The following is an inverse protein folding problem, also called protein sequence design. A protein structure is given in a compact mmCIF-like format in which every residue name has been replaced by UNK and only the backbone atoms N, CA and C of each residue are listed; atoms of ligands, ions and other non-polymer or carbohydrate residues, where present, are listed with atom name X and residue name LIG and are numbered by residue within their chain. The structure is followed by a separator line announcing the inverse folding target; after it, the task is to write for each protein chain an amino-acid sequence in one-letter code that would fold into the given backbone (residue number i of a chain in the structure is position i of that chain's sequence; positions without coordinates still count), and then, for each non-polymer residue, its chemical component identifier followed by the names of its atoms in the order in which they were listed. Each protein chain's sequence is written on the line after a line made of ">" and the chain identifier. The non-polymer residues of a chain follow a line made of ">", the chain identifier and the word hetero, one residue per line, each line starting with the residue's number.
data_IF_103822685472
#
_entry.id   IF_103822685472
#
_cell.length_a   1.000
_cell.length_b   1.000
_cell.length_c   1.000
_cell.angle_alpha   90.00
_cell.angle_beta   90.00
_cell.angle_gamma   90.00
#
_symmetry.space_group_name_H-M   'P 1'
#
loop_
_entity.id
_entity.type
_entity.pdbx_description
1 polymer ?
#
# COMPACT_ATOMS: atom_id res chain seq x y z
N UNK A 1 1.13 -16.36 8.33
CA UNK A 1 0.40 -16.11 7.23
C UNK A 1 0.46 -16.95 5.84
N UNK A 2 -0.69 -17.09 5.32
CA UNK A 2 -0.81 -18.07 4.00
C UNK A 2 0.29 -17.41 2.72
N UNK A 3 0.92 -18.10 2.12
CA UNK A 3 1.75 -18.28 1.05
C UNK A 3 0.82 -18.43 -0.05
N UNK A 4 1.10 -17.55 -1.57
CA UNK A 4 1.45 -17.84 -2.83
C UNK A 4 1.79 -17.14 -3.54
N UNK A 5 2.87 -17.24 -4.07
CA UNK A 5 3.46 -16.44 -5.21
C UNK A 5 3.37 -16.33 -6.72
N UNK A 6 2.68 -15.46 -7.52
CA UNK A 6 2.80 -15.30 -8.85
C UNK A 6 3.45 -13.97 -9.13
N UNK A 7 4.58 -14.13 -9.62
CA UNK A 7 5.37 -12.66 -10.71
C UNK A 7 4.77 -12.90 -12.12
N UNK A 8 3.55 -11.53 -12.45
CA UNK A 8 3.72 -11.47 -13.38
C UNK A 8 4.20 -10.14 -13.89
N UNK A 9 5.13 -10.11 -14.98
CA UNK A 9 5.89 -9.51 -15.67
C UNK A 9 4.97 -8.01 -16.25
N UNK A 10 5.32 -6.89 -15.95
CA UNK A 10 4.26 -5.94 -16.61
C UNK A 10 5.44 -5.53 -17.78
N UNK A 11 5.14 -5.74 -19.25
CA UNK A 11 5.56 -5.06 -20.27
C UNK A 11 4.82 -4.33 -20.60
N UNK A 12 5.36 -3.26 -21.09
CA UNK A 12 4.67 -1.91 -21.29
C UNK A 12 3.20 -1.84 -22.83
N UNK A 13 2.78 -0.95 -22.62
CA UNK A 13 2.27 0.25 -23.15
C UNK A 13 1.00 0.45 -22.92
N UNK A 14 0.29 1.18 -21.89
CA UNK A 14 -1.28 1.76 -22.43
C UNK A 14 -1.54 3.11 -22.98
N UNK A 15 -2.05 2.46 -24.38
CA UNK A 15 -2.96 3.28 -25.01
C UNK A 15 -4.11 3.79 -24.43
N UNK A 16 -3.80 5.16 -24.32
CA UNK A 16 -5.22 5.60 -24.13
C UNK A 16 -6.01 6.39 -25.04
N UNK A 17 -7.17 5.11 -25.53
CA UNK A 17 -8.03 6.29 -26.29
C UNK A 17 -9.43 6.37 -25.70
N UNK A 18 -10.15 7.47 -25.46
CA UNK A 18 -11.26 7.62 -25.41
C UNK A 18 -12.07 7.84 -23.88
N UNK A 19 -12.63 9.50 -24.05
CA UNK A 19 -13.69 9.67 -23.60
C UNK A 19 -13.11 10.43 -21.80
N UNK A 20 -12.82 12.05 -21.51
CA UNK A 20 -12.87 12.91 -20.87
C UNK A 20 -14.09 13.39 -20.63
N UNK A 21 -14.80 13.50 -19.10
CA UNK A 21 -15.55 14.03 -18.29
C UNK A 21 -15.70 13.78 -16.87
N UNK A 22 -15.30 14.86 -15.83
CA UNK A 22 -15.11 15.19 -14.71
C UNK A 22 -13.86 16.04 -14.15
N UNK A 23 -13.29 16.99 -14.43
CA UNK A 23 -12.75 17.72 -13.68
C UNK A 23 -12.78 18.08 -12.18
N UNK A 24 -12.68 17.19 -11.42
CA UNK A 24 -12.10 17.74 -10.05
C UNK A 24 -11.41 18.67 -10.05
N UNK A 25 -11.81 19.57 -9.42
CA UNK A 25 -11.07 20.86 -8.80
C UNK A 25 -9.97 20.28 -8.28
N UNK A 26 -8.57 20.59 -7.82
CA UNK A 26 -7.41 20.02 -7.08
C UNK A 26 -7.94 21.23 -5.90
N UNK A 27 -8.20 20.94 -5.08
CA UNK A 27 -8.48 22.11 -3.22
C UNK A 27 -7.26 21.92 -3.34
N UNK A 28 -6.53 22.72 -3.06
CA UNK A 28 -4.85 23.15 -2.72
C UNK A 28 -3.83 23.67 -3.63
N UNK A 29 -3.17 24.73 -2.78
CA UNK A 29 -1.95 25.22 -3.48
C UNK A 29 -1.02 23.71 -3.90
N UNK A 30 -0.78 23.91 -5.24
CA UNK A 30 -0.13 23.08 -6.13
C UNK A 30 1.09 22.52 -4.86
N UNK A 31 1.87 21.24 -4.29
CA UNK A 31 2.99 21.21 -3.86
C UNK A 31 4.22 21.41 -4.62
N UNK A 32 4.53 22.26 -4.25
CA UNK A 32 6.10 23.05 -5.22
C UNK A 32 7.16 21.82 -4.36
N UNK A 33 7.08 21.24 -3.35
CA UNK A 33 7.81 20.55 -3.05
C UNK A 33 7.59 19.18 -3.85
N UNK A 34 8.79 18.57 -3.80
CA UNK A 34 9.04 16.85 -4.24
C UNK A 34 8.29 16.10 -3.28
N UNK A 35 8.29 15.55 -4.18
CA UNK A 35 7.33 13.94 -3.44
C UNK A 35 8.02 13.15 -2.28
N UNK A 36 6.74 13.40 -1.50
CA UNK A 36 7.17 12.98 0.06
C UNK A 36 6.85 11.14 0.31
N UNK A 37 7.78 10.13 1.04
CA UNK A 37 6.72 8.62 1.28
C UNK A 37 5.29 8.73 1.63
N UNK A 38 4.94 9.94 2.38
CA UNK A 38 3.19 10.21 2.57
C UNK A 38 2.36 9.97 1.28
N UNK A 39 2.86 10.68 0.23
CA UNK A 39 2.75 11.16 -1.26
C UNK A 39 2.58 9.20 -1.84
N UNK A 40 3.61 8.57 -1.50
CA UNK A 40 3.85 7.28 -2.26
C UNK A 40 3.21 6.41 -1.46
N UNK A 41 2.90 6.59 -0.22
CA UNK A 41 1.91 5.49 0.88
C UNK A 41 0.41 5.77 0.09
N UNK A 42 0.43 6.79 0.08
CA UNK A 42 -1.13 7.34 -0.10
C UNK A 42 -1.66 6.80 -1.63
N UNK A 43 -0.39 6.93 -2.78
CA UNK A 43 -1.24 6.57 -3.98
C UNK A 43 -1.05 5.32 -4.05
N UNK A 44 -0.14 4.28 -3.39
CA UNK A 44 -0.27 3.19 -3.46
C UNK A 44 -1.56 2.73 -2.23
N UNK A 45 -1.65 3.07 -1.44
CA UNK A 45 -3.25 2.82 -0.75
C UNK A 45 -4.18 2.90 -1.88
N UNK A 46 -4.12 3.80 -2.59
CA UNK A 46 -5.68 4.46 -3.42
C UNK A 46 -5.73 3.21 -4.52
N UNK A 47 -4.36 3.10 -4.85
CA UNK A 47 -4.25 1.94 -6.00
C UNK A 47 -4.67 0.66 -5.80
N UNK A 48 -3.88 0.23 -4.64
CA UNK A 48 -4.66 -1.09 -4.17
C UNK A 48 -6.19 -0.88 -3.60
N UNK A 49 -6.46 0.08 -3.59
CA UNK A 49 -8.34 0.09 -3.26
C UNK A 49 -9.19 -0.21 -4.22
N UNK A 50 -8.51 0.47 -5.04
CA UNK A 50 -9.28 0.71 -6.56
C UNK A 50 -9.37 -1.01 -7.22
N UNK A 51 -8.32 -1.57 -7.32
CA UNK A 51 -7.63 -2.63 -7.61
C UNK A 51 -8.52 -3.93 -7.06
N UNK A 52 -8.63 -3.68 -5.92
CA UNK A 52 -9.62 -4.21 -4.68
C UNK A 52 -10.93 -4.03 -5.14
N UNK A 53 -11.31 -2.99 -5.22
CA UNK A 53 -13.16 -2.98 -5.26
C UNK A 53 -13.28 -3.35 -6.71
N UNK A 54 -12.20 -3.37 -7.89
CA UNK A 54 -12.73 -3.73 -9.18
C UNK A 54 -12.30 -5.49 -8.83
N UNK A 55 -11.64 -6.02 -8.23
CA UNK A 55 -11.97 -7.61 -7.78
C UNK A 55 -13.44 -8.20 -7.45
N UNK A 56 -13.46 -7.24 -6.48
CA UNK A 56 -14.87 -7.64 -6.04
C UNK A 56 -16.15 -7.37 -7.20
N UNK A 57 -16.02 -6.67 -7.80
CA UNK A 57 -17.02 -6.10 -8.67
C UNK A 57 -16.72 -7.10 -10.15
N UNK A 58 -15.86 -7.36 -10.34
CA UNK A 58 -15.52 -8.08 -11.84
C UNK A 58 -15.55 -9.43 -11.83
N UNK A 59 -14.69 -10.06 -10.32
CA UNK A 59 -14.04 -11.13 -10.09
C UNK A 59 -14.63 -11.87 -9.06
N UNK A 60 -15.04 -11.55 -8.60
CA UNK A 60 -16.00 -12.43 -7.59
C UNK A 60 -15.42 -12.38 -5.99
N UNK A 61 -14.48 -11.59 -5.76
CA UNK A 61 -13.71 -11.67 -4.41
C UNK A 61 -14.59 -10.76 -3.70
N UNK A 62 -14.29 -11.73 -2.48
CA UNK A 62 -15.06 -11.57 -1.34
C UNK A 62 -15.25 -10.02 -0.57
N UNK A 63 -15.97 -9.39 -0.30
CA UNK A 63 -15.99 -8.25 -0.01
C UNK A 63 -15.90 -7.74 1.67
N UNK A 64 -15.11 -7.42 1.88
CA UNK A 64 -14.66 -6.87 3.25
C UNK A 64 -15.04 -5.69 4.35
N UNK A 65 -15.72 -5.58 5.06
CA UNK A 65 -16.33 -4.92 5.60
C UNK A 65 -16.03 -4.51 6.92
N UNK A 66 -14.57 -3.69 6.25
CA UNK A 66 -14.16 -3.06 7.35
C UNK A 66 -13.38 -1.84 7.02
N UNK A 67 -12.88 -1.14 7.69
CA UNK A 67 -11.05 -0.35 6.86
C UNK A 67 -9.99 -1.20 6.37
N UNK A 68 -10.03 -1.26 5.04
CA UNK A 68 -9.03 -2.00 4.50
C UNK A 68 -6.90 -1.83 5.27
N UNK A 69 -7.53 -0.54 5.63
CA UNK A 69 -6.30 0.34 5.90
C UNK A 69 -6.21 0.92 7.28
N UNK A 70 -5.03 0.59 8.07
CA UNK A 70 -4.49 1.41 9.26
C UNK A 70 -4.40 3.16 9.09
N UNK A 71 -4.87 4.19 9.82
CA UNK A 71 -4.52 5.55 9.66
C UNK A 71 -3.23 5.53 9.13
N UNK A 72 -2.20 5.29 9.75
CA UNK A 72 -1.14 5.90 9.65
C UNK A 72 -0.39 4.76 9.06
N UNK A 73 1.13 5.36 8.82
CA UNK A 73 1.98 4.42 8.42
C UNK A 73 3.45 4.59 9.37
N UNK A 74 4.08 3.38 9.82
CA UNK A 74 5.52 3.59 10.34
C UNK A 74 6.71 4.11 9.12
N UNK A 75 7.27 4.69 9.47
CA UNK A 75 8.68 5.01 8.77
C UNK A 75 10.04 5.11 10.02
N UNK A 76 11.17 4.31 9.26
CA UNK A 76 12.11 4.70 10.12
C UNK A 76 13.61 4.68 9.13
N UNK A 77 14.04 5.35 9.41
CA UNK A 77 15.30 5.83 8.36
C UNK A 77 16.61 5.18 8.91
N UNK A 78 16.97 3.72 8.54
CA UNK A 78 17.96 2.62 8.56
C UNK A 78 19.01 3.99 8.35
N UNK A 79 20.38 4.11 9.58
CA UNK A 79 21.48 4.69 8.99
C UNK A 79 23.02 4.09 9.66
N UNK A 80 22.35 2.63 9.95
CA UNK A 80 23.99 1.93 10.56
C UNK A 80 23.42 0.48 10.69
N UNK A 81 24.41 -0.48 10.75
CA UNK A 81 24.13 -1.81 10.17
C UNK A 81 23.58 -2.33 11.88
N UNK A 82 23.63 -1.74 12.58
CA UNK A 82 22.69 -2.37 13.71
C UNK A 82 21.20 -2.15 13.65
N UNK A 83 20.68 -0.73 13.29
CA UNK A 83 19.05 -0.74 13.07
C UNK A 83 19.12 -1.63 11.63
N UNK A 84 19.81 -1.76 10.62
CA UNK A 84 19.66 -2.32 9.74
C UNK A 84 18.96 -3.99 10.41
N UNK A 85 20.22 -4.61 11.20
CA UNK A 85 19.67 -5.79 11.78
C UNK A 85 18.47 -6.29 12.90
N UNK A 86 18.07 -5.21 13.16
CA UNK A 86 17.42 -5.49 14.27
C UNK A 86 15.85 -4.96 13.41
N UNK A 87 15.90 -4.87 12.55
CA UNK A 87 14.75 -4.28 11.97
C UNK A 87 14.68 -5.58 10.64
N UNK A 88 15.52 -5.86 10.09
CA UNK A 88 15.48 -6.99 9.36
C UNK A 88 15.10 -8.55 10.10
N UNK A 89 15.75 -8.49 11.30
CA UNK A 89 15.28 -9.37 12.31
C UNK A 89 13.78 -9.24 12.61
N UNK A 90 13.38 -7.92 13.20
CA UNK A 90 11.94 -7.71 13.14
C UNK A 90 11.03 -8.04 12.05
N UNK A 91 11.00 -7.88 10.94
CA UNK A 91 10.43 -8.24 9.69
C UNK A 91 10.32 -9.61 9.26
N UNK A 92 11.26 -10.38 9.52
CA UNK A 92 11.46 -12.11 9.45
C UNK A 92 10.50 -12.81 10.90
N UNK A 93 10.65 -12.02 11.99
CA UNK A 93 10.26 -13.09 12.80
C UNK A 93 8.83 -12.66 12.78
N UNK A 94 7.83 -11.26 12.40
CA UNK A 94 6.72 -10.77 12.99
C UNK A 94 6.22 -11.87 12.95
N UNK A 95 6.39 -12.70 11.56
CA UNK A 95 4.87 -13.44 11.56
C UNK A 95 4.82 -14.86 12.25
N UNK A 96 5.65 -15.38 13.32
CA UNK A 96 5.89 -15.70 14.31
C UNK A 96 5.71 -15.44 15.43
N UNK A 97 5.62 -13.96 16.01
CA UNK A 97 5.78 -13.37 16.82
C UNK A 97 3.96 -12.42 16.93
N UNK A 98 3.51 -12.83 16.30
CA UNK A 98 2.17 -11.94 15.64
C UNK A 98 1.06 -11.99 17.13
N UNK A 99 0.28 -13.15 17.18
CA UNK A 99 0.21 -13.15 18.87
C UNK A 99 0.33 -12.37 20.06
N UNK A 100 1.67 -12.13 20.07
CA UNK A 100 2.48 -11.45 21.44
C UNK A 100 2.94 -9.69 21.21
N UNK A 101 2.63 -9.64 19.98
CA UNK A 101 2.81 -8.49 19.57
C UNK A 101 2.16 -7.33 20.54
N UNK A 102 2.73 -6.01 20.95
CA UNK A 102 2.54 -5.55 21.85
C UNK A 102 1.22 -4.33 20.79
N UNK A 103 1.53 -4.37 19.25
CA UNK A 103 1.50 -2.94 18.34
C UNK A 103 -0.26 -4.24 17.88
N UNK A 104 -0.17 -5.33 18.02
CA UNK A 104 -1.49 -6.07 17.80
C UNK A 104 -2.41 -5.94 18.96
N UNK A 105 -3.07 -5.18 19.33
CA UNK A 105 -3.99 -5.05 20.07
C UNK A 105 -5.37 -4.85 19.40
N UNK A 106 -6.27 -5.59 19.15
CA UNK A 106 -7.87 -5.97 18.48
C UNK A 106 -8.45 -5.06 19.29
#
# INVERSE_FOLDING_TARGET
>A
MPNNPNNIIITGNIIITGNVIKTGQPQGIAPTGGKTVGDMVGAFKSIVTVEYIRGVKTHGWQPFNGKLWQRNYWEHIIRDEHSYQRISDYIINNPSNWKEDKLNSG
#
